data_IF_622881234311
#
_entry.id   IF_622881234311
#
_cell.length_a   1.000
_cell.length_b   1.000
_cell.length_c   1.000
_cell.angle_alpha   90.00
_cell.angle_beta   90.00
_cell.angle_gamma   90.00
#
_symmetry.space_group_name_H-M   'P 1'
#
loop_
_entity.id
_entity.type
_entity.pdbx_description
1 polymer ?
2 non-polymer ?
3 water ?
#
# COMPACT_ATOMS: atom_id res chain seq x y z
N UNK A 24 20.34 -5.46 -30.38
CA UNK A 24 19.22 -5.37 -31.36
C UNK A 24 18.79 -3.90 -31.46
N UNK A 25 17.48 -3.65 -31.38
CA UNK A 25 16.82 -2.32 -31.39
C UNK A 25 17.64 -1.27 -30.62
N UNK A 26 18.16 -1.63 -29.44
CA UNK A 26 18.88 -0.70 -28.52
C UNK A 26 20.20 -0.25 -29.15
N UNK A 27 20.95 -1.16 -29.77
CA UNK A 27 22.28 -0.84 -30.36
C UNK A 27 22.07 -0.11 -31.70
N UNK A 28 20.98 -0.42 -32.42
CA UNK A 28 20.62 0.24 -33.71
C UNK A 28 20.07 1.66 -33.44
N UNK A 29 19.02 1.75 -32.63
CA UNK A 29 18.18 2.98 -32.56
C UNK A 29 18.78 3.98 -31.57
N UNK A 30 19.63 3.58 -30.65
CA UNK A 30 20.19 4.48 -29.61
C UNK A 30 21.73 4.51 -29.65
N UNK A 31 22.30 5.59 -29.09
CA UNK A 31 23.74 5.73 -28.79
C UNK A 31 23.84 5.88 -27.27
N UNK A 32 24.59 4.96 -26.63
CA UNK A 32 24.89 4.95 -25.17
C UNK A 32 25.70 6.19 -24.86
N UNK A 33 25.51 6.83 -23.71
CA UNK A 33 26.21 8.09 -23.38
C UNK A 33 26.98 7.93 -22.08
N UNK A 34 26.26 7.59 -21.02
CA UNK A 34 26.82 7.58 -19.65
C UNK A 34 26.13 6.44 -18.89
N UNK A 35 26.89 5.60 -18.18
CA UNK A 35 26.29 4.69 -17.17
C UNK A 35 25.80 5.58 -16.01
N UNK A 36 24.54 5.45 -15.62
CA UNK A 36 23.93 6.24 -14.52
C UNK A 36 23.91 5.40 -13.23
N UNK A 37 23.83 4.06 -13.32
CA UNK A 37 23.70 3.17 -12.16
C UNK A 37 23.87 1.71 -12.53
N UNK A 38 24.29 0.89 -11.56
CA UNK A 38 24.70 -0.52 -11.79
C UNK A 38 24.37 -1.33 -10.53
N UNK A 39 23.74 -2.50 -10.67
CA UNK A 39 23.33 -3.33 -9.51
C UNK A 39 22.78 -4.69 -9.89
N UNK A 40 22.05 -5.33 -8.97
CA UNK A 40 21.29 -6.58 -9.17
C UNK A 40 20.12 -6.32 -10.13
N UNK A 41 19.45 -5.17 -9.95
CA UNK A 41 18.35 -4.66 -10.81
C UNK A 41 18.80 -4.58 -12.28
N UNK A 42 20.11 -4.62 -12.57
CA UNK A 42 20.70 -4.53 -13.92
C UNK A 42 21.52 -3.24 -14.09
N UNK A 43 21.12 -2.36 -15.00
CA UNK A 43 21.76 -1.03 -15.21
C UNK A 43 20.75 0.01 -15.70
N UNK A 44 20.97 1.28 -15.35
CA UNK A 44 20.33 2.48 -15.95
C UNK A 44 21.41 3.21 -16.74
N UNK A 45 21.16 3.45 -18.04
CA UNK A 45 22.09 4.14 -19.01
C UNK A 45 21.39 5.37 -19.59
N UNK A 46 22.04 6.54 -19.51
CA UNK A 46 21.65 7.72 -20.32
C UNK A 46 21.97 7.37 -21.79
N UNK A 47 20.97 7.51 -22.64
CA UNK A 47 21.08 7.15 -24.08
C UNK A 47 20.57 8.36 -24.87
N UNK A 48 20.73 8.33 -26.19
CA UNK A 48 20.17 9.30 -27.15
C UNK A 48 19.50 8.48 -28.25
N UNK A 49 18.21 8.72 -28.49
CA UNK A 49 17.48 8.10 -29.62
C UNK A 49 18.02 8.74 -30.90
N UNK A 50 18.48 7.93 -31.86
CA UNK A 50 19.18 8.46 -33.04
C UNK A 50 18.19 9.24 -33.89
N UNK A 51 16.93 8.78 -33.98
CA UNK A 51 15.92 9.42 -34.87
C UNK A 51 15.37 10.72 -34.25
N UNK A 52 14.79 10.69 -33.05
CA UNK A 52 14.14 11.88 -32.46
C UNK A 52 15.22 12.77 -31.83
N UNK A 53 16.44 12.27 -31.67
CA UNK A 53 17.57 13.07 -31.20
C UNK A 53 17.46 13.53 -29.75
N UNK A 54 16.59 12.91 -28.95
CA UNK A 54 16.41 13.28 -27.52
C UNK A 54 17.27 12.34 -26.65
N UNK A 55 17.50 12.75 -25.40
CA UNK A 55 18.09 11.91 -24.33
C UNK A 55 16.96 11.25 -23.51
N UNK A 56 17.25 10.04 -23.05
CA UNK A 56 16.34 9.20 -22.24
C UNK A 56 17.17 8.51 -21.15
N UNK A 57 16.48 8.03 -20.13
CA UNK A 57 17.07 7.15 -19.10
C UNK A 57 16.44 5.76 -19.29
N UNK A 58 17.26 4.80 -19.68
CA UNK A 58 16.83 3.43 -20.05
C UNK A 58 17.36 2.45 -18.99
N UNK A 59 16.45 1.72 -18.35
CA UNK A 59 16.73 0.64 -17.38
C UNK A 59 16.82 -0.64 -18.18
N UNK A 60 17.96 -1.33 -18.09
CA UNK A 60 18.25 -2.64 -18.74
C UNK A 60 18.23 -3.69 -17.63
N UNK A 61 17.28 -4.63 -17.71
CA UNK A 61 17.07 -5.73 -16.71
C UNK A 61 17.19 -7.09 -17.41
N UNK A 62 18.04 -8.01 -16.91
CA UNK A 62 18.09 -9.38 -17.43
C UNK A 62 16.82 -10.16 -17.02
N UNK A 63 16.34 -11.04 -17.90
CA UNK A 63 14.96 -11.59 -17.86
C UNK A 63 14.94 -12.95 -18.57
N UNK A 64 14.05 -13.84 -18.11
CA UNK A 64 13.63 -15.04 -18.86
C UNK A 64 12.19 -14.83 -19.30
N UNK A 65 11.89 -14.92 -20.61
CA UNK A 65 10.52 -15.12 -21.09
C UNK A 65 9.64 -16.06 -20.26
N UNK A 66 8.34 -15.82 -20.31
CA UNK A 66 7.23 -16.70 -19.88
C UNK A 66 7.46 -17.29 -18.48
N UNK A 67 8.19 -16.57 -17.61
CA UNK A 67 8.62 -17.00 -16.25
C UNK A 67 7.80 -16.27 -15.18
N UNK A 68 7.82 -16.76 -13.93
CA UNK A 68 7.23 -16.07 -12.76
C UNK A 68 7.94 -14.71 -12.57
N UNK A 69 9.28 -14.68 -12.58
CA UNK A 69 10.07 -13.43 -12.39
C UNK A 69 9.79 -12.44 -13.53
N UNK A 70 9.51 -12.92 -14.75
CA UNK A 70 9.19 -12.09 -15.94
C UNK A 70 7.91 -11.28 -15.69
N UNK A 71 6.83 -11.98 -15.31
CA UNK A 71 5.48 -11.40 -15.09
C UNK A 71 5.60 -10.41 -13.93
N UNK A 72 6.50 -10.66 -12.97
CA UNK A 72 6.78 -9.77 -11.81
C UNK A 72 7.33 -8.43 -12.32
N UNK A 73 8.37 -8.44 -13.16
CA UNK A 73 9.16 -7.21 -13.51
C UNK A 73 8.39 -6.42 -14.58
N UNK A 74 7.75 -7.11 -15.53
CA UNK A 74 6.80 -6.51 -16.53
C UNK A 74 5.74 -5.66 -15.80
N UNK A 75 5.32 -6.09 -14.61
CA UNK A 75 4.48 -5.30 -13.68
C UNK A 75 4.94 -3.86 -13.57
N UNK A 76 6.25 -3.60 -13.52
CA UNK A 76 6.80 -2.21 -13.42
C UNK A 76 6.40 -1.41 -14.67
N UNK A 77 6.46 -2.04 -15.85
CA UNK A 77 6.11 -1.45 -17.17
C UNK A 77 4.62 -1.05 -17.16
N UNK A 78 3.72 -1.97 -16.79
CA UNK A 78 2.24 -1.74 -16.86
C UNK A 78 1.86 -0.69 -15.81
N UNK A 79 2.58 -0.65 -14.70
CA UNK A 79 2.49 0.43 -13.68
C UNK A 79 2.82 1.79 -14.29
N UNK A 80 4.05 1.95 -14.78
CA UNK A 80 4.61 3.25 -15.27
C UNK A 80 3.86 3.76 -16.50
N UNK A 81 3.38 2.86 -17.36
CA UNK A 81 2.62 3.21 -18.59
C UNK A 81 1.25 3.83 -18.22
N UNK A 82 0.89 3.90 -16.95
CA UNK A 82 -0.43 4.45 -16.51
C UNK A 82 -0.23 5.56 -15.46
N UNK A 83 1.03 5.90 -15.11
CA UNK A 83 1.37 7.10 -14.31
C UNK A 83 1.49 8.30 -15.25
N UNK A 84 0.78 9.39 -14.94
CA UNK A 84 0.84 10.69 -15.65
C UNK A 84 0.77 11.79 -14.59
N UNK A 85 1.92 12.17 -14.01
CA UNK A 85 2.02 13.25 -13.00
C UNK A 85 3.30 14.05 -13.23
N UNK A 86 3.21 15.36 -13.04
CA UNK A 86 4.30 16.29 -13.41
C UNK A 86 5.51 16.05 -12.50
N UNK A 87 5.34 15.30 -11.38
CA UNK A 87 6.41 15.01 -10.39
C UNK A 87 6.78 13.52 -10.38
N UNK A 88 6.51 12.83 -11.50
CA UNK A 88 6.89 11.42 -11.71
C UNK A 88 7.57 11.31 -13.07
N UNK A 89 8.70 10.59 -13.11
CA UNK A 89 9.52 10.39 -14.34
C UNK A 89 8.58 9.79 -15.41
N UNK A 90 8.48 10.46 -16.56
CA UNK A 90 7.65 10.02 -17.70
C UNK A 90 8.14 8.68 -18.21
N UNK A 91 7.22 7.81 -18.62
CA UNK A 91 7.47 6.56 -19.38
C UNK A 91 7.39 6.88 -20.87
N UNK A 92 8.16 6.20 -21.70
CA UNK A 92 8.11 6.37 -23.18
C UNK A 92 7.87 5.01 -23.85
N UNK A 93 8.60 3.96 -23.47
CA UNK A 93 8.54 2.63 -24.14
C UNK A 93 9.18 1.54 -23.26
N UNK A 94 8.83 0.30 -23.57
CA UNK A 94 9.42 -0.91 -22.98
C UNK A 94 9.46 -2.00 -24.04
N UNK A 95 10.53 -2.77 -24.08
CA UNK A 95 10.65 -3.90 -25.04
C UNK A 95 11.62 -4.95 -24.50
N UNK A 96 11.63 -6.10 -25.17
CA UNK A 96 12.44 -7.30 -24.84
C UNK A 96 13.28 -7.60 -26.08
N UNK A 97 14.56 -7.94 -25.90
CA UNK A 97 15.46 -8.32 -27.02
C UNK A 97 16.10 -9.66 -26.71
N UNK A 98 16.65 -10.31 -27.73
CA UNK A 98 17.67 -11.40 -27.62
C UNK A 98 18.90 -10.83 -26.88
N UNK A 112 14.93 -12.61 -25.89
CA UNK A 112 15.06 -13.52 -24.71
C UNK A 112 15.64 -12.73 -23.52
N UNK A 113 16.93 -12.36 -23.56
CA UNK A 113 17.71 -11.96 -22.36
C UNK A 113 17.21 -10.67 -21.67
N UNK A 114 16.84 -9.57 -22.35
CA UNK A 114 16.83 -8.22 -21.72
C UNK A 114 15.47 -7.52 -21.81
N UNK A 115 15.05 -6.89 -20.73
CA UNK A 115 13.95 -5.89 -20.70
C UNK A 115 14.57 -4.50 -20.57
N UNK A 116 14.24 -3.58 -21.49
CA UNK A 116 14.64 -2.14 -21.52
C UNK A 116 13.40 -1.29 -21.24
N UNK A 117 13.54 -0.35 -20.31
CA UNK A 117 12.47 0.64 -19.99
C UNK A 117 13.02 2.05 -20.29
N UNK A 118 12.37 2.75 -21.21
CA UNK A 118 12.77 4.09 -21.73
C UNK A 118 11.93 5.11 -20.98
N UNK A 119 12.60 6.03 -20.26
CA UNK A 119 11.99 7.08 -19.42
C UNK A 119 12.58 8.47 -19.76
N UNK A 120 11.91 9.55 -19.36
CA UNK A 120 12.45 10.92 -19.54
C UNK A 120 13.82 10.94 -18.87
N UNK A 121 14.76 11.71 -19.40
CA UNK A 121 16.03 12.06 -18.75
C UNK A 121 15.94 13.50 -18.21
N UNK A 122 15.93 13.60 -16.88
CA UNK A 122 15.94 14.86 -16.10
C UNK A 122 17.38 15.41 -16.10
N UNK A 123 17.57 16.57 -16.71
CA UNK A 123 18.90 17.08 -17.16
C UNK A 123 19.76 17.50 -15.95
N UNK A 124 19.16 18.15 -14.95
CA UNK A 124 19.86 18.81 -13.83
C UNK A 124 20.35 17.77 -12.82
N UNK A 125 20.57 18.16 -11.58
CA UNK A 125 21.10 17.27 -10.51
C UNK A 125 20.01 16.30 -10.01
N UNK A 126 20.45 15.19 -9.40
CA UNK A 126 19.73 14.40 -8.37
C UNK A 126 19.50 15.30 -7.15
N UNK A 127 18.41 15.09 -6.42
CA UNK A 127 18.19 15.78 -5.12
C UNK A 127 19.46 15.61 -4.27
N UNK A 128 20.08 14.44 -4.31
CA UNK A 128 21.34 14.11 -3.58
C UNK A 128 22.33 15.22 -3.86
N UNK A 129 22.61 15.44 -5.15
CA UNK A 129 23.64 16.43 -5.53
C UNK A 129 23.12 17.80 -5.13
N UNK A 130 21.84 18.10 -5.35
CA UNK A 130 21.24 19.42 -5.03
C UNK A 130 21.49 19.75 -3.56
N UNK A 131 21.23 18.79 -2.65
CA UNK A 131 21.34 18.92 -1.16
C UNK A 131 22.79 19.27 -0.79
N UNK A 132 23.75 18.53 -1.34
CA UNK A 132 25.19 18.66 -1.02
C UNK A 132 25.71 20.03 -1.49
N UNK A 133 25.05 20.66 -2.48
CA UNK A 133 25.42 22.00 -3.05
C UNK A 133 24.79 23.12 -2.21
N UNK A 134 24.28 22.80 -1.01
CA UNK A 134 23.82 23.78 -0.02
C UNK A 134 22.37 24.19 -0.22
N UNK A 135 21.50 23.25 -0.59
CA UNK A 135 20.04 23.50 -0.72
C UNK A 135 19.50 24.16 0.55
N UNK A 136 20.02 23.80 1.72
CA UNK A 136 19.50 24.20 3.06
C UNK A 136 19.38 25.73 3.22
N UNK A 137 20.26 26.53 2.61
CA UNK A 137 20.19 28.02 2.74
C UNK A 137 18.98 28.57 1.98
N UNK A 138 18.48 27.85 0.97
CA UNK A 138 17.48 28.33 -0.03
C UNK A 138 16.07 27.85 0.38
N UNK A 139 15.47 28.46 1.42
CA UNK A 139 14.26 27.90 2.12
C UNK A 139 13.05 27.91 1.17
N UNK A 140 12.79 29.01 0.44
CA UNK A 140 11.61 29.09 -0.49
C UNK A 140 11.73 27.96 -1.53
N UNK A 141 12.93 27.71 -2.06
CA UNK A 141 13.19 26.59 -3.01
C UNK A 141 12.93 25.24 -2.32
N UNK A 142 13.43 25.11 -1.09
CA UNK A 142 13.48 23.88 -0.26
C UNK A 142 12.05 23.37 0.02
N UNK A 143 11.12 24.29 0.27
CA UNK A 143 9.71 23.98 0.61
C UNK A 143 8.93 23.70 -0.67
N UNK A 144 9.26 24.36 -1.78
CA UNK A 144 8.67 24.01 -3.10
C UNK A 144 9.07 22.56 -3.43
N UNK A 145 10.36 22.22 -3.39
CA UNK A 145 10.83 20.87 -3.78
C UNK A 145 10.19 19.81 -2.87
N UNK A 146 10.07 20.06 -1.57
CA UNK A 146 9.38 19.16 -0.59
C UNK A 146 7.92 18.91 -1.02
N UNK A 147 7.15 19.99 -1.21
CA UNK A 147 5.73 19.97 -1.67
C UNK A 147 5.64 19.21 -2.99
N UNK A 148 6.63 19.32 -3.87
CA UNK A 148 6.64 18.59 -5.16
C UNK A 148 6.89 17.11 -4.92
N UNK A 149 7.76 16.74 -3.96
CA UNK A 149 7.94 15.29 -3.62
C UNK A 149 6.58 14.79 -3.08
N UNK A 150 5.96 15.53 -2.17
CA UNK A 150 4.65 15.15 -1.57
C UNK A 150 3.59 15.00 -2.66
N UNK A 151 3.52 15.90 -3.65
CA UNK A 151 2.48 15.78 -4.70
C UNK A 151 2.71 14.48 -5.48
N UNK A 152 3.96 14.06 -5.65
CA UNK A 152 4.29 12.84 -6.38
C UNK A 152 3.97 11.60 -5.56
N UNK A 153 4.21 11.66 -4.25
CA UNK A 153 3.84 10.57 -3.31
C UNK A 153 2.32 10.39 -3.28
N UNK A 154 1.56 11.47 -3.17
CA UNK A 154 0.10 11.41 -3.02
C UNK A 154 -0.50 10.78 -4.28
N UNK A 155 -0.03 11.20 -5.46
CA UNK A 155 -0.53 10.64 -6.75
C UNK A 155 -0.31 9.13 -6.79
N UNK A 156 0.91 8.62 -6.56
CA UNK A 156 1.16 7.16 -6.66
C UNK A 156 0.46 6.42 -5.52
N UNK A 157 0.34 7.00 -4.33
CA UNK A 157 -0.42 6.41 -3.19
C UNK A 157 -1.91 6.30 -3.55
N UNK A 158 -2.49 7.31 -4.22
CA UNK A 158 -3.91 7.30 -4.66
C UNK A 158 -4.12 6.19 -5.69
N UNK A 159 -3.07 5.78 -6.41
CA UNK A 159 -3.11 4.70 -7.43
C UNK A 159 -2.84 3.33 -6.79
N UNK A 160 -2.55 3.30 -5.48
CA UNK A 160 -2.45 2.06 -4.68
C UNK A 160 -1.01 1.64 -4.37
N UNK A 161 -0.04 2.37 -4.91
CA UNK A 161 1.37 1.92 -4.98
C UNK A 161 2.08 2.24 -3.67
N UNK A 162 3.16 1.52 -3.40
CA UNK A 162 4.22 1.93 -2.42
C UNK A 162 5.55 1.99 -3.17
N UNK A 163 6.30 3.11 -3.05
CA UNK A 163 7.66 3.30 -3.63
C UNK A 163 8.64 2.27 -3.04
N UNK A 164 8.75 2.22 -1.70
CA UNK A 164 9.58 1.26 -0.90
C UNK A 164 11.04 1.69 -0.84
N UNK A 165 11.47 2.61 -1.71
CA UNK A 165 12.90 2.85 -2.00
C UNK A 165 13.15 4.35 -2.23
N UNK A 166 12.36 5.22 -1.59
CA UNK A 166 12.52 6.68 -1.72
C UNK A 166 13.83 7.07 -1.03
N UNK A 167 14.70 7.80 -1.74
CA UNK A 167 16.00 8.32 -1.23
C UNK A 167 16.57 9.33 -2.24
N UNK A 168 17.48 10.22 -1.80
CA UNK A 168 17.93 11.35 -2.61
C UNK A 168 18.49 11.07 -4.01
N UNK A 169 19.10 9.91 -4.28
CA UNK A 169 19.63 9.53 -5.62
C UNK A 169 18.49 9.07 -6.56
N UNK A 170 17.27 8.82 -6.06
CA UNK A 170 16.11 8.33 -6.86
C UNK A 170 15.10 9.46 -7.07
N UNK A 171 15.46 10.68 -6.66
CA UNK A 171 14.66 11.91 -6.94
C UNK A 171 15.51 12.75 -7.88
N UNK A 172 14.88 13.34 -8.88
CA UNK A 172 15.57 13.99 -10.03
C UNK A 172 15.01 15.41 -10.16
N UNK A 173 15.84 16.33 -10.65
CA UNK A 173 15.40 17.70 -11.04
C UNK A 173 15.63 17.89 -12.54
N UNK A 174 14.58 18.36 -13.23
CA UNK A 174 14.54 18.59 -14.69
C UNK A 174 15.15 19.98 -14.97
N UNK A 175 15.15 20.40 -16.24
CA UNK A 175 15.80 21.67 -16.70
C UNK A 175 15.00 22.90 -16.23
N UNK A 176 13.83 22.74 -15.59
CA UNK A 176 13.03 23.84 -14.98
C UNK A 176 13.06 23.74 -13.45
N UNK A 177 13.88 22.84 -12.90
CA UNK A 177 14.14 22.67 -11.44
C UNK A 177 12.93 22.05 -10.74
N UNK A 178 12.13 21.22 -11.44
CA UNK A 178 11.00 20.48 -10.83
C UNK A 178 11.44 19.08 -10.42
N UNK A 179 10.92 18.61 -9.30
CA UNK A 179 11.10 17.23 -8.76
C UNK A 179 10.43 16.25 -9.72
N UNK A 180 11.10 15.13 -9.98
CA UNK A 180 10.53 13.93 -10.62
C UNK A 180 11.04 12.71 -9.85
N UNK A 181 10.10 11.96 -9.25
CA UNK A 181 10.45 10.72 -8.50
C UNK A 181 10.70 9.58 -9.51
N UNK A 182 11.80 8.86 -9.30
CA UNK A 182 12.12 7.61 -10.02
C UNK A 182 12.54 6.51 -9.05
N UNK A 183 13.01 5.39 -9.61
CA UNK A 183 13.55 4.22 -8.85
C UNK A 183 14.34 3.27 -9.78
N UNK A 184 15.55 2.89 -9.34
CA UNK A 184 16.54 2.10 -10.11
C UNK A 184 16.34 0.59 -9.84
N UNK A 221 22.26 3.82 3.59
CA UNK A 221 21.16 3.54 2.62
C UNK A 221 19.97 2.89 3.33
N UNK A 222 20.28 2.06 4.34
CA UNK A 222 19.34 1.47 5.34
C UNK A 222 18.71 2.57 6.21
N UNK A 223 19.25 3.79 6.11
CA UNK A 223 18.88 4.96 6.97
C UNK A 223 17.60 5.63 6.44
N UNK A 224 17.14 5.32 5.22
CA UNK A 224 15.87 5.84 4.62
C UNK A 224 14.68 4.87 4.84
N UNK A 225 14.95 3.68 5.39
CA UNK A 225 13.99 2.55 5.50
C UNK A 225 13.34 2.57 6.89
N UNK A 226 12.01 2.54 6.93
CA UNK A 226 11.18 2.43 8.16
C UNK A 226 11.64 1.26 9.03
N UNK A 227 11.69 1.42 10.36
CA UNK A 227 11.95 0.29 11.26
C UNK A 227 11.10 -0.97 11.02
N UNK A 228 9.85 -0.84 10.58
CA UNK A 228 8.87 -1.95 10.46
C UNK A 228 9.25 -2.90 9.29
N UNK A 237 2.78 -4.67 5.52
CA UNK A 237 3.12 -3.24 5.77
C UNK A 237 2.47 -2.35 4.69
N UNK A 238 2.73 -1.04 4.77
CA UNK A 238 1.77 0.03 4.37
C UNK A 238 2.49 1.19 3.66
N UNK A 239 1.71 2.18 3.22
CA UNK A 239 2.16 3.27 2.32
C UNK A 239 3.01 4.27 3.12
N UNK A 240 2.83 4.36 4.43
CA UNK A 240 3.45 5.40 5.29
C UNK A 240 4.96 5.16 5.46
N UNK A 241 5.50 4.04 4.98
CA UNK A 241 6.97 3.80 4.99
C UNK A 241 7.64 4.82 4.07
N UNK A 242 6.97 5.22 2.97
CA UNK A 242 7.44 6.30 2.06
C UNK A 242 7.48 7.62 2.82
N UNK A 243 6.56 7.88 3.74
CA UNK A 243 6.57 9.18 4.47
C UNK A 243 7.62 9.18 5.58
N UNK A 244 8.12 8.02 6.00
CA UNK A 244 9.30 7.94 6.90
C UNK A 244 10.57 8.35 6.15
N UNK A 245 10.79 7.70 5.00
CA UNK A 245 11.88 8.04 4.06
C UNK A 245 11.89 9.56 3.87
N UNK A 246 10.72 10.13 3.51
CA UNK A 246 10.55 11.56 3.18
C UNK A 246 11.03 12.43 4.34
N UNK A 247 10.83 11.95 5.57
CA UNK A 247 11.21 12.69 6.80
C UNK A 247 12.71 12.79 6.88
N UNK A 248 13.41 11.71 6.53
CA UNK A 248 14.90 11.67 6.48
C UNK A 248 15.36 12.61 5.36
N UNK A 249 14.80 12.45 4.17
CA UNK A 249 15.13 13.29 2.98
C UNK A 249 14.94 14.78 3.33
N UNK A 250 13.82 15.12 3.99
CA UNK A 250 13.47 16.54 4.27
C UNK A 250 14.41 17.10 5.34
N UNK A 251 14.91 16.27 6.26
CA UNK A 251 15.88 16.72 7.27
C UNK A 251 17.15 17.14 6.53
N UNK A 252 17.65 16.26 5.65
CA UNK A 252 18.88 16.47 4.84
C UNK A 252 18.73 17.73 3.99
N UNK A 253 17.55 17.94 3.40
CA UNK A 253 17.23 19.13 2.57
C UNK A 253 17.31 20.39 3.44
N UNK A 254 17.03 20.29 4.74
CA UNK A 254 16.87 21.45 5.66
C UNK A 254 18.18 21.77 6.39
N UNK A 255 19.16 20.86 6.33
CA UNK A 255 20.43 20.84 7.10
C UNK A 255 21.63 20.94 6.14
N UNK A 256 22.81 21.31 6.67
CA UNK A 256 24.05 21.49 5.88
C UNK A 256 24.53 20.12 5.38
N UNK A 257 25.31 20.10 4.29
CA UNK A 257 25.89 18.85 3.82
C UNK A 257 26.82 18.24 4.88
N UNK A 258 26.61 16.95 5.12
CA UNK A 258 27.38 16.13 6.08
C UNK A 258 28.45 15.41 5.26
N UNK A 259 29.65 15.96 5.21
CA UNK A 259 30.67 15.60 4.20
C UNK A 259 31.24 14.20 4.49
N UNK A 260 31.41 13.86 5.76
CA UNK A 260 31.88 12.53 6.23
C UNK A 260 30.66 11.60 6.42
N UNK A 261 30.87 10.31 6.19
CA UNK A 261 29.88 9.23 6.45
C UNK A 261 29.57 9.19 7.94
N UNK A 262 30.60 9.07 8.78
CA UNK A 262 30.47 8.96 10.25
C UNK A 262 29.66 10.11 10.86
N UNK A 263 29.64 11.29 10.20
CA UNK A 263 28.72 12.41 10.60
C UNK A 263 27.29 12.06 10.18
N UNK A 264 27.09 11.66 8.91
CA UNK A 264 25.79 11.21 8.35
C UNK A 264 25.17 10.15 9.27
N UNK A 265 25.93 9.09 9.55
CA UNK A 265 25.51 7.89 10.33
C UNK A 265 25.07 8.33 11.74
N UNK A 266 25.78 9.28 12.35
CA UNK A 266 25.52 9.72 13.75
C UNK A 266 24.25 10.57 13.83
N UNK A 267 24.14 11.57 12.95
CA UNK A 267 23.05 12.60 12.95
C UNK A 267 21.73 11.91 12.58
N UNK A 268 21.78 11.00 11.61
CA UNK A 268 20.60 10.29 11.07
C UNK A 268 20.09 9.27 12.09
N UNK A 269 20.96 8.46 12.68
CA UNK A 269 20.60 7.47 13.72
C UNK A 269 20.00 8.18 14.94
N UNK A 270 20.27 9.48 15.15
CA UNK A 270 19.73 10.24 16.30
C UNK A 270 18.44 10.98 15.90
N UNK A 271 17.89 10.66 14.73
CA UNK A 271 16.48 10.97 14.35
C UNK A 271 15.56 9.75 14.56
N UNK A 272 16.13 8.55 14.77
CA UNK A 272 15.46 7.25 15.07
C UNK A 272 15.53 6.98 16.58
N UNK A 273 14.43 6.66 17.28
CA UNK A 273 14.44 6.79 18.76
C UNK A 273 13.17 6.29 19.45
N UNK A 274 12.96 6.68 20.74
CA UNK A 274 11.62 6.88 21.31
C UNK A 274 10.79 7.97 20.63
N UNK A 279 18.00 14.99 16.91
CA UNK A 279 18.18 16.25 16.11
C UNK A 279 19.47 17.01 16.46
N UNK A 280 20.33 17.39 15.49
CA UNK A 280 21.59 18.07 15.82
C UNK A 280 21.44 19.49 16.43
N UNK A 281 22.43 19.93 17.22
CA UNK A 281 22.38 21.19 18.01
C UNK A 281 22.39 22.43 17.09
N UNK A 282 22.99 22.39 15.88
CA UNK A 282 23.03 23.57 14.97
C UNK A 282 21.73 23.69 14.13
N UNK A 283 20.72 22.82 14.36
CA UNK A 283 19.28 23.08 14.15
C UNK A 283 18.77 23.90 15.35
N UNK A 288 13.86 27.13 12.38
CA UNK A 288 13.50 25.82 11.77
C UNK A 288 12.39 25.11 12.59
N UNK A 289 11.47 25.85 13.21
CA UNK A 289 10.40 25.30 14.09
C UNK A 289 9.44 24.42 13.28
N UNK A 290 9.09 24.87 12.07
CA UNK A 290 8.04 24.27 11.20
C UNK A 290 8.65 23.05 10.50
N UNK A 291 9.89 23.18 10.00
CA UNK A 291 10.72 22.04 9.50
C UNK A 291 10.76 20.92 10.54
N UNK A 292 11.13 21.25 11.78
CA UNK A 292 11.30 20.30 12.91
C UNK A 292 9.99 19.53 13.14
N UNK A 293 8.85 20.23 13.09
CA UNK A 293 7.51 19.66 13.39
C UNK A 293 7.20 18.60 12.33
N UNK A 294 7.36 18.99 11.07
CA UNK A 294 7.14 18.10 9.91
C UNK A 294 7.99 16.84 10.08
N UNK A 295 9.27 16.96 10.38
CA UNK A 295 10.19 15.78 10.35
C UNK A 295 9.81 14.84 11.48
N UNK A 296 9.64 15.35 12.72
CA UNK A 296 9.27 14.55 13.93
C UNK A 296 8.02 13.70 13.66
N UNK A 297 7.05 14.30 12.97
CA UNK A 297 5.79 13.65 12.55
C UNK A 297 6.10 12.44 11.67
N UNK A 298 6.93 12.66 10.63
CA UNK A 298 7.25 11.65 9.59
C UNK A 298 8.17 10.57 10.14
N UNK A 299 8.90 10.85 11.22
CA UNK A 299 9.93 9.91 11.74
C UNK A 299 9.37 9.13 12.91
N UNK A 300 8.06 9.19 13.13
CA UNK A 300 7.36 8.29 14.09
C UNK A 300 7.70 6.84 13.76
N UNK A 301 8.14 6.07 14.76
CA UNK A 301 8.47 4.62 14.63
C UNK A 301 7.21 3.86 14.23
N UNK A 302 6.07 4.24 14.79
CA UNK A 302 4.76 3.61 14.52
C UNK A 302 4.17 4.28 13.27
N UNK A 303 3.92 3.56 12.17
CA UNK A 303 3.44 4.19 10.95
C UNK A 303 2.04 4.77 11.13
N UNK A 304 1.27 4.24 12.08
CA UNK A 304 -0.11 4.69 12.37
C UNK A 304 -0.08 6.14 12.86
N UNK A 305 1.04 6.58 13.44
CA UNK A 305 1.17 7.93 14.06
C UNK A 305 1.78 8.93 13.07
N UNK A 306 2.29 8.46 11.92
CA UNK A 306 2.72 9.28 10.75
C UNK A 306 1.51 9.77 9.96
N UNK A 307 1.63 10.91 9.22
CA UNK A 307 0.58 11.36 8.32
C UNK A 307 0.65 10.63 6.96
N UNK A 308 -0.42 10.69 6.18
CA UNK A 308 -0.43 10.35 4.73
C UNK A 308 0.10 11.57 3.99
N UNK A 309 0.53 11.41 2.73
CA UNK A 309 1.05 12.53 1.90
C UNK A 309 -0.02 13.62 1.81
N UNK A 310 -1.27 13.23 1.54
CA UNK A 310 -2.39 14.18 1.37
C UNK A 310 -2.70 14.83 2.71
N UNK A 311 -2.55 14.10 3.81
CA UNK A 311 -2.73 14.62 5.18
C UNK A 311 -1.79 15.82 5.36
N UNK A 312 -0.55 15.70 4.93
CA UNK A 312 0.52 16.68 5.26
C UNK A 312 0.41 17.92 4.39
N UNK A 313 0.09 17.75 3.10
CA UNK A 313 -0.21 18.91 2.23
C UNK A 313 -1.33 19.74 2.88
N UNK A 314 -2.39 19.09 3.35
CA UNK A 314 -3.60 19.76 3.91
C UNK A 314 -3.30 20.30 5.31
N UNK A 315 -2.35 19.68 6.03
CA UNK A 315 -1.75 20.25 7.26
C UNK A 315 -1.30 21.68 6.94
N UNK A 316 -1.39 22.57 7.92
CA UNK A 316 -0.96 23.99 7.79
C UNK A 316 0.42 24.17 8.43
N UNK A 317 1.34 23.20 8.27
CA UNK A 317 2.77 23.32 8.67
C UNK A 317 3.59 23.72 7.44
N UNK A 318 3.07 23.51 6.23
CA UNK A 318 3.64 24.05 4.97
C UNK A 318 3.09 25.46 4.74
N UNK A 319 3.68 26.27 3.85
CA UNK A 319 3.00 27.42 3.25
C UNK A 319 2.88 27.38 1.71
N UNK B 24 -5.65 -11.72 34.30
CA UNK B 24 -6.30 -11.11 35.50
C UNK B 24 -7.55 -10.34 35.01
N UNK B 25 -7.37 -9.09 34.58
CA UNK B 25 -8.44 -8.17 34.07
C UNK B 25 -9.48 -8.91 33.18
N UNK B 26 -9.04 -9.78 32.27
CA UNK B 26 -9.91 -10.53 31.33
C UNK B 26 -10.85 -11.49 32.08
N UNK B 27 -10.33 -12.23 33.06
CA UNK B 27 -11.14 -13.24 33.82
C UNK B 27 -12.01 -12.50 34.83
N UNK B 28 -11.56 -11.35 35.36
CA UNK B 28 -12.33 -10.51 36.32
C UNK B 28 -13.44 -9.76 35.59
N UNK B 29 -13.10 -8.98 34.57
CA UNK B 29 -14.01 -7.96 34.00
C UNK B 29 -14.93 -8.57 32.94
N UNK B 30 -14.58 -9.75 32.38
CA UNK B 30 -15.39 -10.38 31.30
C UNK B 30 -15.86 -11.79 31.69
N UNK B 31 -16.91 -12.27 31.03
CA UNK B 31 -17.33 -13.69 30.98
C UNK B 31 -17.17 -14.17 29.54
N UNK B 32 -16.41 -15.24 29.32
CA UNK B 32 -16.09 -15.69 27.94
C UNK B 32 -17.20 -16.65 27.50
N UNK B 33 -17.67 -16.56 26.27
CA UNK B 33 -18.99 -17.10 25.83
C UNK B 33 -18.82 -18.21 24.80
N UNK B 34 -18.13 -17.92 23.73
CA UNK B 34 -17.89 -18.92 22.66
C UNK B 34 -16.52 -18.64 22.05
N UNK B 35 -15.77 -19.70 21.74
CA UNK B 35 -14.58 -19.59 20.88
C UNK B 35 -15.05 -19.28 19.45
N UNK B 36 -14.54 -18.20 18.86
CA UNK B 36 -14.89 -17.77 17.48
C UNK B 36 -13.80 -18.23 16.49
N UNK B 37 -12.55 -18.40 16.94
CA UNK B 37 -11.42 -18.83 16.08
C UNK B 37 -10.20 -19.21 16.88
N UNK B 38 -9.35 -20.07 16.30
CA UNK B 38 -8.09 -20.56 16.92
C UNK B 38 -7.04 -20.74 15.82
N UNK B 39 -5.79 -20.30 16.04
CA UNK B 39 -4.69 -20.52 15.09
C UNK B 39 -3.33 -20.07 15.62
N UNK B 40 -2.41 -19.79 14.69
CA UNK B 40 -1.09 -19.17 14.94
C UNK B 40 -1.29 -17.72 15.41
N UNK B 41 -2.24 -17.01 14.79
CA UNK B 41 -2.64 -15.60 15.10
C UNK B 41 -3.03 -15.48 16.58
N UNK B 42 -3.32 -16.61 17.25
CA UNK B 42 -3.75 -16.69 18.66
C UNK B 42 -5.18 -17.24 18.75
N UNK B 43 -6.11 -16.48 19.33
CA UNK B 43 -7.53 -16.87 19.43
C UNK B 43 -8.43 -15.64 19.51
N UNK B 44 -9.62 -15.74 18.91
CA UNK B 44 -10.73 -14.75 19.00
C UNK B 44 -11.87 -15.39 19.80
N UNK B 45 -12.31 -14.74 20.89
CA UNK B 45 -13.38 -15.22 21.82
C UNK B 45 -14.50 -14.16 21.89
N UNK B 46 -15.74 -14.58 21.63
CA UNK B 46 -16.96 -13.79 21.95
C UNK B 46 -17.02 -13.72 23.47
N UNK B 47 -17.13 -12.52 24.00
CA UNK B 47 -16.94 -12.26 25.45
C UNK B 47 -18.07 -11.30 25.83
N UNK B 48 -18.26 -11.03 27.11
CA UNK B 48 -19.33 -10.14 27.63
C UNK B 48 -18.71 -9.35 28.77
N UNK B 49 -18.71 -8.03 28.66
CA UNK B 49 -18.17 -7.15 29.73
C UNK B 49 -19.16 -7.22 30.88
N UNK B 50 -18.71 -7.55 32.09
CA UNK B 50 -19.66 -7.80 33.21
C UNK B 50 -20.32 -6.47 33.58
N UNK B 51 -19.61 -5.34 33.48
CA UNK B 51 -20.15 -4.03 33.93
C UNK B 51 -21.13 -3.45 32.89
N UNK B 52 -20.71 -3.22 31.65
CA UNK B 52 -21.59 -2.59 30.63
C UNK B 52 -22.54 -3.65 30.05
N UNK B 53 -22.29 -4.93 30.31
CA UNK B 53 -23.22 -6.01 29.93
C UNK B 53 -23.33 -6.24 28.43
N UNK B 54 -22.42 -5.69 27.62
CA UNK B 54 -22.42 -5.87 26.14
C UNK B 54 -21.55 -7.08 25.76
N UNK B 55 -21.72 -7.59 24.54
CA UNK B 55 -20.79 -8.51 23.85
C UNK B 55 -19.74 -7.76 23.04
N UNK B 56 -18.57 -8.37 22.98
CA UNK B 56 -17.37 -7.91 22.28
C UNK B 56 -16.69 -9.14 21.65
N UNK B 57 -15.80 -8.86 20.70
CA UNK B 57 -14.90 -9.86 20.09
C UNK B 57 -13.49 -9.51 20.54
N UNK B 58 -12.85 -10.40 21.29
CA UNK B 58 -11.51 -10.19 21.89
C UNK B 58 -10.53 -11.14 21.20
N UNK B 59 -9.47 -10.58 20.63
CA UNK B 59 -8.31 -11.32 20.09
C UNK B 59 -7.31 -11.44 21.24
N UNK B 60 -6.94 -12.68 21.59
CA UNK B 60 -5.84 -13.01 22.54
C UNK B 60 -4.64 -13.50 21.73
N UNK B 61 -3.53 -12.77 21.83
CA UNK B 61 -2.22 -13.02 21.13
C UNK B 61 -1.14 -13.27 22.19
N UNK B 62 -0.39 -14.40 22.08
CA UNK B 62 0.72 -14.65 23.01
C UNK B 62 1.91 -13.74 22.67
N UNK B 63 2.66 -13.34 23.71
CA UNK B 63 3.71 -12.27 23.63
C UNK B 63 4.71 -12.42 24.77
N UNK B 66 8.24 -7.80 24.79
CA UNK B 66 9.56 -7.13 24.99
C UNK B 66 10.58 -7.68 23.98
N UNK B 67 10.32 -7.47 22.67
CA UNK B 67 11.00 -8.16 21.54
C UNK B 67 10.59 -7.55 20.18
N UNK B 68 11.25 -8.00 19.10
CA UNK B 68 10.99 -7.57 17.69
C UNK B 68 9.51 -7.84 17.36
N UNK B 69 9.05 -9.08 17.58
CA UNK B 69 7.69 -9.54 17.22
C UNK B 69 6.67 -8.75 18.05
N UNK B 70 7.00 -8.34 19.30
CA UNK B 70 6.12 -7.54 20.20
C UNK B 70 5.77 -6.20 19.55
N UNK B 71 6.81 -5.46 19.15
CA UNK B 71 6.67 -4.11 18.56
C UNK B 71 5.87 -4.23 17.26
N UNK B 72 6.02 -5.35 16.55
CA UNK B 72 5.29 -5.65 15.29
C UNK B 72 3.78 -5.75 15.57
N UNK B 73 3.36 -6.56 16.55
CA UNK B 73 1.92 -6.91 16.76
C UNK B 73 1.21 -5.77 17.52
N UNK B 74 1.89 -5.10 18.45
CA UNK B 74 1.41 -3.85 19.10
C UNK B 74 0.99 -2.81 18.03
N UNK B 75 1.72 -2.78 16.91
CA UNK B 75 1.36 -2.05 15.69
C UNK B 75 -0.12 -2.16 15.34
N UNK B 76 -0.70 -3.36 15.47
CA UNK B 76 -2.13 -3.62 15.12
C UNK B 76 -3.04 -2.78 16.02
N UNK B 77 -2.74 -2.64 17.31
CA UNK B 77 -3.66 -1.89 18.22
C UNK B 77 -3.56 -0.39 17.88
N UNK B 78 -2.36 0.15 17.65
CA UNK B 78 -2.17 1.59 17.32
C UNK B 78 -2.83 1.89 15.96
N UNK B 79 -2.82 0.94 15.03
CA UNK B 79 -3.54 1.00 13.74
C UNK B 79 -5.07 1.12 13.99
N UNK B 80 -5.65 0.11 14.65
CA UNK B 80 -7.13 -0.05 14.84
C UNK B 80 -7.71 1.09 15.68
N UNK B 81 -6.94 1.58 16.66
CA UNK B 81 -7.36 2.67 17.57
C UNK B 81 -7.53 3.98 16.80
N UNK B 82 -7.17 4.03 15.49
CA UNK B 82 -7.20 5.28 14.69
C UNK B 82 -8.06 5.09 13.43
N UNK B 83 -8.63 3.90 13.19
CA UNK B 83 -9.68 3.68 12.15
C UNK B 83 -11.07 4.05 12.73
N UNK B 84 -11.82 4.91 12.03
CA UNK B 84 -13.21 5.29 12.37
C UNK B 84 -14.04 5.34 11.08
N UNK B 85 -14.66 4.22 10.71
CA UNK B 85 -15.55 4.08 9.52
C UNK B 85 -16.68 3.09 9.81
N UNK B 86 -17.86 3.41 9.30
CA UNK B 86 -19.12 2.70 9.57
C UNK B 86 -19.02 1.27 9.05
N UNK B 87 -18.06 0.97 8.16
CA UNK B 87 -17.88 -0.37 7.52
C UNK B 87 -16.56 -1.03 7.97
N UNK B 88 -16.07 -0.64 9.16
CA UNK B 88 -14.86 -1.24 9.80
C UNK B 88 -15.20 -1.56 11.26
N UNK B 89 -14.83 -2.76 11.70
CA UNK B 89 -15.09 -3.25 13.08
C UNK B 89 -14.45 -2.25 14.06
N UNK B 90 -15.27 -1.71 14.95
CA UNK B 90 -14.84 -0.72 15.97
C UNK B 90 -13.87 -1.38 16.96
N UNK B 91 -12.82 -0.65 17.33
CA UNK B 91 -11.85 -1.01 18.39
C UNK B 91 -12.37 -0.45 19.71
N UNK B 92 -12.12 -1.12 20.82
CA UNK B 92 -12.66 -0.70 22.14
C UNK B 92 -11.53 -0.50 23.15
N UNK B 93 -10.62 -1.47 23.27
CA UNK B 93 -9.46 -1.41 24.18
C UNK B 93 -8.43 -2.48 23.80
N UNK B 94 -7.22 -2.29 24.28
CA UNK B 94 -6.14 -3.29 24.22
C UNK B 94 -5.40 -3.26 25.56
N UNK B 95 -4.90 -4.40 26.01
CA UNK B 95 -4.09 -4.48 27.25
C UNK B 95 -3.22 -5.74 27.22
N UNK B 96 -2.24 -5.81 28.13
CA UNK B 96 -1.30 -6.95 28.30
C UNK B 96 -1.47 -7.45 29.73
N UNK B 97 -1.46 -8.78 29.96
CA UNK B 97 -1.52 -9.38 31.32
C UNK B 97 -0.27 -10.25 31.55
N UNK B 113 2.62 -14.47 28.75
CA UNK B 113 2.22 -13.04 28.54
C UNK B 113 1.26 -12.92 27.34
N UNK B 114 0.15 -12.21 27.55
CA UNK B 114 -0.93 -12.09 26.53
C UNK B 114 -1.23 -10.63 26.16
N UNK B 115 -1.43 -10.37 24.87
CA UNK B 115 -2.09 -9.14 24.35
C UNK B 115 -3.55 -9.49 23.99
N UNK B 116 -4.51 -8.76 24.58
CA UNK B 116 -5.97 -8.85 24.31
C UNK B 116 -6.41 -7.59 23.55
N UNK B 117 -7.15 -7.76 22.46
CA UNK B 117 -7.80 -6.60 21.77
C UNK B 117 -9.32 -6.80 21.78
N UNK B 118 -10.03 -5.84 22.38
CA UNK B 118 -11.51 -5.81 22.53
C UNK B 118 -12.06 -5.00 21.35
N UNK B 119 -12.96 -5.60 20.56
CA UNK B 119 -13.64 -5.01 19.37
C UNK B 119 -15.17 -5.17 19.48
N UNK B 120 -15.94 -4.37 18.73
CA UNK B 120 -17.41 -4.61 18.61
C UNK B 120 -17.60 -6.08 18.21
N UNK B 121 -18.70 -6.67 18.65
CA UNK B 121 -19.20 -7.99 18.19
C UNK B 121 -20.42 -7.73 17.28
N UNK B 122 -20.23 -8.02 16.00
CA UNK B 122 -21.27 -7.96 14.94
C UNK B 122 -22.18 -9.18 15.08
N UNK B 123 -23.44 -8.94 15.42
CA UNK B 123 -24.40 -9.94 15.97
C UNK B 123 -24.81 -10.98 14.92
N UNK B 124 -25.09 -10.53 13.69
CA UNK B 124 -25.73 -11.32 12.61
C UNK B 124 -24.69 -12.24 11.98
N UNK B 125 -24.85 -12.62 10.72
CA UNK B 125 -23.96 -13.59 10.03
C UNK B 125 -22.62 -12.95 9.66
N UNK B 126 -21.61 -13.77 9.41
CA UNK B 126 -20.45 -13.42 8.54
C UNK B 126 -20.97 -13.33 7.11
N UNK B 127 -20.34 -12.53 6.27
CA UNK B 127 -20.65 -12.52 4.82
C UNK B 127 -20.62 -13.98 4.32
N UNK B 128 -19.67 -14.78 4.80
CA UNK B 128 -19.54 -16.21 4.42
C UNK B 128 -20.90 -16.86 4.62
N UNK B 129 -21.43 -16.75 5.83
CA UNK B 129 -22.73 -17.39 6.15
C UNK B 129 -23.81 -16.74 5.27
N UNK B 130 -23.80 -15.42 5.11
CA UNK B 130 -24.83 -14.70 4.32
C UNK B 130 -24.90 -15.25 2.90
N UNK B 131 -23.73 -15.45 2.27
CA UNK B 131 -23.58 -15.96 0.86
C UNK B 131 -24.23 -17.35 0.75
N UNK B 132 -23.90 -18.24 1.69
CA UNK B 132 -24.36 -19.65 1.70
C UNK B 132 -25.88 -19.70 1.88
N UNK B 133 -26.51 -18.65 2.45
CA UNK B 133 -27.97 -18.54 2.69
C UNK B 133 -28.69 -18.00 1.44
N UNK B 134 -28.04 -18.01 0.27
CA UNK B 134 -28.63 -17.61 -1.03
C UNK B 134 -28.66 -16.10 -1.25
N UNK B 135 -27.57 -15.41 -0.91
CA UNK B 135 -27.48 -13.93 -1.09
C UNK B 135 -27.78 -13.57 -2.56
N UNK B 136 -27.36 -14.44 -3.48
CA UNK B 136 -27.34 -14.20 -4.94
C UNK B 136 -28.73 -13.82 -5.50
N UNK B 137 -29.82 -14.31 -4.94
CA UNK B 137 -31.19 -14.00 -5.42
C UNK B 137 -31.57 -12.54 -5.13
N UNK B 138 -30.98 -11.93 -4.08
CA UNK B 138 -31.38 -10.57 -3.62
C UNK B 138 -30.37 -9.55 -4.19
N UNK B 139 -30.52 -9.16 -5.46
CA UNK B 139 -29.54 -8.29 -6.18
C UNK B 139 -29.48 -6.89 -5.52
N UNK B 140 -30.61 -6.27 -5.17
CA UNK B 140 -30.63 -4.92 -4.53
C UNK B 140 -29.80 -4.98 -3.24
N UNK B 141 -29.97 -6.04 -2.41
CA UNK B 141 -29.19 -6.21 -1.16
C UNK B 141 -27.70 -6.45 -1.50
N UNK B 142 -27.45 -7.26 -2.52
CA UNK B 142 -26.13 -7.77 -2.98
C UNK B 142 -25.21 -6.60 -3.38
N UNK B 143 -25.79 -5.59 -4.07
CA UNK B 143 -25.04 -4.41 -4.58
C UNK B 143 -24.87 -3.41 -3.44
N UNK B 144 -25.81 -3.31 -2.51
CA UNK B 144 -25.63 -2.49 -1.30
C UNK B 144 -24.43 -3.03 -0.50
N UNK B 145 -24.43 -4.33 -0.19
CA UNK B 145 -23.36 -4.96 0.63
C UNK B 145 -22.01 -4.80 -0.07
N UNK B 146 -21.95 -4.99 -1.38
CA UNK B 146 -20.73 -4.79 -2.22
C UNK B 146 -20.18 -3.35 -2.05
N UNK B 147 -21.03 -2.35 -2.33
CA UNK B 147 -20.73 -0.91 -2.18
C UNK B 147 -20.25 -0.61 -0.74
N UNK B 148 -20.79 -1.30 0.25
CA UNK B 148 -20.36 -1.11 1.66
C UNK B 148 -18.95 -1.70 1.84
N UNK B 149 -18.64 -2.85 1.24
CA UNK B 149 -17.27 -3.42 1.33
C UNK B 149 -16.33 -2.39 0.68
N UNK B 150 -16.69 -1.87 -0.51
CA UNK B 150 -15.88 -0.88 -1.23
C UNK B 150 -15.64 0.38 -0.38
N UNK B 151 -16.67 0.90 0.30
CA UNK B 151 -16.50 2.11 1.14
C UNK B 151 -15.48 1.82 2.25
N UNK B 152 -15.43 0.59 2.75
CA UNK B 152 -14.51 0.19 3.82
C UNK B 152 -13.10 0.02 3.30
N UNK B 153 -12.94 -0.53 2.10
CA UNK B 153 -11.63 -0.63 1.42
C UNK B 153 -11.04 0.76 1.14
N UNK B 154 -11.86 1.68 0.63
CA UNK B 154 -11.38 3.02 0.23
C UNK B 154 -10.88 3.75 1.48
N UNK B 155 -11.62 3.68 2.59
CA UNK B 155 -11.25 4.36 3.84
C UNK B 155 -9.88 3.87 4.31
N UNK B 156 -9.67 2.56 4.46
CA UNK B 156 -8.37 2.04 4.99
C UNK B 156 -7.26 2.29 3.96
N UNK B 157 -7.55 2.25 2.66
CA UNK B 157 -6.57 2.58 1.60
C UNK B 157 -6.15 4.06 1.70
N UNK B 158 -7.09 4.98 1.96
CA UNK B 158 -6.79 6.44 2.12
C UNK B 158 -5.87 6.64 3.33
N UNK B 159 -5.92 5.75 4.31
CA UNK B 159 -5.10 5.81 5.55
C UNK B 159 -3.75 5.11 5.34
N UNK B 160 -3.52 4.51 4.18
CA UNK B 160 -2.21 3.96 3.76
C UNK B 160 -2.11 2.45 3.88
N UNK B 161 -3.16 1.82 4.41
CA UNK B 161 -3.14 0.40 4.81
C UNK B 161 -3.37 -0.49 3.60
N UNK B 162 -2.97 -1.74 3.76
CA UNK B 162 -3.46 -2.88 2.95
C UNK B 162 -4.00 -3.90 3.95
N UNK B 163 -5.23 -4.39 3.74
CA UNK B 163 -5.88 -5.46 4.56
C UNK B 163 -5.05 -6.77 4.46
N UNK B 164 -4.78 -7.26 3.23
CA UNK B 164 -3.91 -8.41 2.89
C UNK B 164 -4.69 -9.73 3.03
N UNK B 165 -5.79 -9.73 3.77
CA UNK B 165 -6.44 -10.96 4.27
C UNK B 165 -7.96 -10.85 4.15
N UNK B 166 -8.44 -10.11 3.13
CA UNK B 166 -9.88 -9.93 2.88
C UNK B 166 -10.42 -11.26 2.40
N UNK B 167 -11.49 -11.73 3.05
CA UNK B 167 -12.23 -12.97 2.69
C UNK B 167 -13.52 -13.03 3.48
N UNK B 168 -14.52 -13.79 2.97
CA UNK B 168 -15.86 -13.79 3.55
C UNK B 168 -16.00 -14.06 5.04
N UNK B 169 -15.12 -14.83 5.71
CA UNK B 169 -15.23 -15.09 7.19
C UNK B 169 -14.73 -13.89 8.01
N UNK B 170 -14.04 -12.94 7.41
CA UNK B 170 -13.43 -11.75 8.09
C UNK B 170 -14.26 -10.50 7.78
N UNK B 171 -15.38 -10.68 7.11
CA UNK B 171 -16.39 -9.62 6.86
C UNK B 171 -17.61 -10.00 7.69
N UNK B 172 -18.24 -9.03 8.33
CA UNK B 172 -19.24 -9.24 9.40
C UNK B 172 -20.46 -8.38 9.07
N UNK B 173 -21.66 -8.82 9.47
CA UNK B 173 -22.92 -8.05 9.35
C UNK B 173 -23.48 -7.84 10.76
N UNK B 174 -23.82 -6.58 11.06
CA UNK B 174 -24.33 -6.14 12.39
C UNK B 174 -25.85 -6.33 12.42
N UNK B 175 -26.49 -5.89 13.51
CA UNK B 175 -27.94 -6.03 13.76
C UNK B 175 -28.79 -5.17 12.80
N UNK B 176 -28.20 -4.31 11.97
CA UNK B 176 -28.89 -3.49 10.94
C UNK B 176 -28.51 -3.98 9.52
N UNK B 177 -27.75 -5.08 9.42
CA UNK B 177 -27.36 -5.72 8.13
C UNK B 177 -26.32 -4.87 7.39
N UNK B 178 -25.47 -4.13 8.12
CA UNK B 178 -24.35 -3.38 7.51
C UNK B 178 -23.06 -4.20 7.59
N UNK B 179 -22.27 -4.12 6.52
CA UNK B 179 -20.93 -4.75 6.39
C UNK B 179 -19.99 -4.06 7.38
N UNK B 180 -19.15 -4.85 8.06
CA UNK B 180 -18.00 -4.37 8.85
C UNK B 180 -16.83 -5.31 8.53
N UNK B 181 -15.76 -4.76 7.97
CA UNK B 181 -14.52 -5.53 7.68
C UNK B 181 -13.73 -5.72 8.98
N UNK B 182 -13.28 -6.94 9.21
CA UNK B 182 -12.33 -7.26 10.30
C UNK B 182 -11.23 -8.17 9.80
N UNK B 183 -10.44 -8.72 10.74
CA UNK B 183 -9.33 -9.65 10.43
C UNK B 183 -8.86 -10.33 11.74
N UNK B 184 -8.68 -11.65 11.72
CA UNK B 184 -8.31 -12.48 12.91
C UNK B 184 -6.79 -12.63 13.01
N UNK B 221 -8.50 -21.11 0.68
CA UNK B 221 -8.33 -19.81 1.40
C UNK B 221 -7.23 -18.95 0.74
N UNK B 222 -6.22 -19.61 0.16
CA UNK B 222 -5.24 -19.07 -0.82
C UNK B 222 -5.93 -18.57 -2.10
N UNK B 223 -7.23 -18.85 -2.27
CA UNK B 223 -8.01 -18.51 -3.50
C UNK B 223 -8.48 -17.05 -3.47
N UNK B 224 -8.35 -16.35 -2.33
CA UNK B 224 -8.66 -14.89 -2.18
C UNK B 224 -7.41 -14.00 -2.32
N UNK B 225 -6.24 -14.61 -2.52
CA UNK B 225 -4.90 -13.95 -2.52
C UNK B 225 -4.49 -13.68 -3.97
N UNK B 226 -4.15 -12.43 -4.28
CA UNK B 226 -3.63 -11.96 -5.59
C UNK B 226 -2.45 -12.84 -6.01
N UNK B 227 -2.32 -13.21 -7.31
CA UNK B 227 -1.08 -13.78 -7.83
C UNK B 227 0.15 -13.06 -7.23
N UNK B 228 0.79 -12.13 -7.92
CA UNK B 228 1.69 -11.11 -7.31
C UNK B 228 1.61 -11.16 -5.78
N UNK B 237 4.69 -5.00 -2.44
CA UNK B 237 3.36 -5.10 -3.10
C UNK B 237 2.35 -4.14 -2.47
N UNK B 238 1.08 -4.23 -2.88
CA UNK B 238 0.24 -3.11 -3.40
C UNK B 238 -1.18 -3.11 -2.78
N UNK B 239 -1.91 -1.99 -2.81
CA UNK B 239 -3.28 -1.86 -2.20
C UNK B 239 -4.31 -2.63 -3.03
N UNK B 240 -4.07 -2.77 -4.34
CA UNK B 240 -5.06 -3.37 -5.27
C UNK B 240 -5.15 -4.89 -5.06
N UNK B 241 -4.33 -5.50 -4.19
CA UNK B 241 -4.47 -6.95 -3.85
C UNK B 241 -5.81 -7.15 -3.12
N UNK B 242 -6.24 -6.17 -2.32
CA UNK B 242 -7.56 -6.19 -1.63
C UNK B 242 -8.65 -6.19 -2.69
N UNK B 243 -8.48 -5.50 -3.83
CA UNK B 243 -9.56 -5.45 -4.85
C UNK B 243 -9.57 -6.72 -5.69
N UNK B 244 -8.50 -7.49 -5.68
CA UNK B 244 -8.54 -8.86 -6.28
C UNK B 244 -9.39 -9.80 -5.40
N UNK B 245 -9.08 -9.87 -4.12
CA UNK B 245 -9.86 -10.61 -3.11
C UNK B 245 -11.34 -10.27 -3.35
N UNK B 246 -11.66 -8.98 -3.39
CA UNK B 246 -13.06 -8.46 -3.46
C UNK B 246 -13.75 -9.04 -4.71
N UNK B 247 -13.01 -9.26 -5.78
CA UNK B 247 -13.56 -9.77 -7.04
C UNK B 247 -14.00 -11.19 -6.85
N UNK B 248 -13.21 -11.96 -6.10
CA UNK B 248 -13.54 -13.37 -5.72
C UNK B 248 -14.78 -13.35 -4.82
N UNK B 249 -14.74 -12.52 -3.79
CA UNK B 249 -15.86 -12.37 -2.81
C UNK B 249 -17.14 -12.00 -3.57
N UNK B 250 -17.08 -11.06 -4.50
CA UNK B 250 -18.27 -10.54 -5.22
C UNK B 250 -18.81 -11.59 -6.17
N UNK B 251 -17.96 -12.46 -6.71
CA UNK B 251 -18.44 -13.56 -7.58
C UNK B 251 -19.30 -14.48 -6.72
N UNK B 252 -18.76 -14.88 -5.56
CA UNK B 252 -19.44 -15.75 -4.56
C UNK B 252 -20.79 -15.14 -4.16
N UNK B 253 -20.81 -13.81 -3.92
CA UNK B 253 -22.01 -13.04 -3.54
C UNK B 253 -23.04 -13.10 -4.68
N UNK B 254 -22.60 -13.23 -5.93
CA UNK B 254 -23.44 -13.10 -7.15
C UNK B 254 -23.92 -14.47 -7.65
N UNK B 255 -23.35 -15.54 -7.09
CA UNK B 255 -23.53 -16.96 -7.50
C UNK B 255 -24.18 -17.76 -6.36
N UNK B 256 -24.70 -18.94 -6.69
CA UNK B 256 -25.35 -19.85 -5.70
C UNK B 256 -24.30 -20.41 -4.74
N UNK B 257 -24.71 -20.85 -3.54
CA UNK B 257 -23.77 -21.47 -2.59
C UNK B 257 -23.11 -22.72 -3.18
N UNK B 258 -21.79 -22.79 -3.08
CA UNK B 258 -21.00 -23.91 -3.63
C UNK B 258 -20.67 -24.86 -2.48
N UNK B 259 -21.48 -25.88 -2.31
CA UNK B 259 -21.63 -26.56 -1.00
C UNK B 259 -20.46 -27.51 -0.74
N UNK B 260 -19.94 -28.14 -1.80
CA UNK B 260 -18.73 -29.01 -1.73
C UNK B 260 -17.48 -28.14 -1.95
N UNK B 261 -16.36 -28.54 -1.34
CA UNK B 261 -15.03 -27.93 -1.53
C UNK B 261 -14.61 -28.09 -2.99
N UNK B 262 -14.62 -29.31 -3.53
CA UNK B 262 -14.14 -29.60 -4.91
C UNK B 262 -14.90 -28.78 -5.95
N UNK B 263 -16.13 -28.33 -5.65
CA UNK B 263 -16.87 -27.35 -6.49
C UNK B 263 -16.23 -25.96 -6.31
N UNK B 264 -16.06 -25.49 -5.07
CA UNK B 264 -15.39 -24.21 -4.71
C UNK B 264 -14.04 -24.12 -5.43
N UNK B 265 -13.19 -25.14 -5.26
CA UNK B 265 -11.79 -25.22 -5.80
C UNK B 265 -11.84 -25.08 -7.34
N UNK B 266 -12.81 -25.73 -8.00
CA UNK B 266 -12.93 -25.77 -9.49
C UNK B 266 -13.37 -24.42 -10.03
N UNK B 267 -14.45 -23.87 -9.47
CA UNK B 267 -15.13 -22.64 -9.95
C UNK B 267 -14.24 -21.42 -9.71
N UNK B 268 -13.55 -21.39 -8.57
CA UNK B 268 -12.69 -20.24 -8.16
C UNK B 268 -11.36 -20.25 -8.94
N UNK B 269 -10.71 -21.41 -9.12
CA UNK B 269 -9.50 -21.55 -9.96
C UNK B 269 -9.80 -21.15 -11.42
N UNK B 270 -11.06 -21.20 -11.86
CA UNK B 270 -11.45 -20.81 -13.24
C UNK B 270 -11.93 -19.35 -13.30
N UNK B 271 -11.66 -18.59 -12.23
CA UNK B 271 -11.65 -17.09 -12.27
C UNK B 271 -10.22 -16.54 -12.40
N UNK B 272 -9.20 -17.40 -12.23
CA UNK B 272 -7.74 -17.09 -12.39
C UNK B 272 -7.27 -17.58 -13.77
N UNK B 273 -6.62 -16.74 -14.58
CA UNK B 273 -6.33 -17.14 -15.99
C UNK B 273 -5.56 -16.06 -16.77
N UNK B 274 -5.68 -16.05 -18.12
CA UNK B 274 -5.69 -14.82 -18.92
C UNK B 274 -6.83 -13.85 -18.57
N UNK B 279 -15.57 -18.23 -15.87
CA UNK B 279 -16.95 -18.10 -15.32
C UNK B 279 -17.75 -19.38 -15.51
N UNK B 280 -18.44 -19.94 -14.47
CA UNK B 280 -19.30 -21.11 -14.69
C UNK B 280 -20.49 -20.85 -15.65
N UNK B 281 -20.90 -21.86 -16.42
CA UNK B 281 -21.93 -21.71 -17.49
C UNK B 281 -23.31 -21.34 -16.89
N UNK B 282 -23.52 -21.58 -15.58
CA UNK B 282 -24.75 -21.24 -14.80
C UNK B 282 -24.92 -19.73 -14.60
N UNK B 283 -23.85 -18.94 -14.75
CA UNK B 283 -23.86 -17.47 -14.98
C UNK B 283 -24.26 -17.20 -16.45
N UNK B 288 -26.78 -10.87 -15.42
CA UNK B 288 -25.49 -10.82 -14.69
C UNK B 288 -24.39 -10.14 -15.52
N UNK B 289 -24.73 -9.28 -16.50
CA UNK B 289 -23.74 -8.68 -17.45
C UNK B 289 -22.83 -7.70 -16.70
N UNK B 290 -23.42 -6.92 -15.80
CA UNK B 290 -22.76 -5.81 -15.07
C UNK B 290 -21.96 -6.40 -13.90
N UNK B 291 -22.51 -7.39 -13.19
CA UNK B 291 -21.75 -8.23 -12.20
C UNK B 291 -20.47 -8.78 -12.84
N UNK B 292 -20.59 -9.40 -14.01
CA UNK B 292 -19.49 -10.06 -14.75
C UNK B 292 -18.38 -9.03 -15.06
N UNK B 293 -18.77 -7.82 -15.47
CA UNK B 293 -17.83 -6.75 -15.88
C UNK B 293 -17.01 -6.32 -14.65
N UNK B 294 -17.70 -6.07 -13.55
CA UNK B 294 -17.05 -5.68 -12.27
C UNK B 294 -16.02 -6.75 -11.89
N UNK B 295 -16.39 -8.02 -11.93
CA UNK B 295 -15.50 -9.10 -11.40
C UNK B 295 -14.25 -9.17 -12.28
N UNK B 296 -14.41 -9.24 -13.61
CA UNK B 296 -13.32 -9.37 -14.62
C UNK B 296 -12.28 -8.26 -14.43
N UNK B 297 -12.76 -7.05 -14.13
CA UNK B 297 -11.91 -5.88 -13.82
C UNK B 297 -11.04 -6.17 -12.60
N UNK B 298 -11.66 -6.65 -11.51
CA UNK B 298 -11.00 -6.87 -10.19
C UNK B 298 -10.07 -8.09 -10.25
N UNK B 299 -10.31 -9.00 -11.18
CA UNK B 299 -9.59 -10.29 -11.23
C UNK B 299 -8.47 -10.22 -12.24
N UNK B 300 -8.15 -9.01 -12.69
CA UNK B 300 -6.94 -8.75 -13.52
C UNK B 300 -5.71 -9.26 -12.76
N UNK B 301 -4.90 -10.08 -13.41
CA UNK B 301 -3.64 -10.63 -12.84
C UNK B 301 -2.67 -9.49 -12.56
N UNK B 302 -2.62 -8.49 -13.44
CA UNK B 302 -1.76 -7.28 -13.29
C UNK B 302 -2.51 -6.29 -12.42
N UNK B 303 -1.99 -5.91 -11.23
CA UNK B 303 -2.73 -5.02 -10.34
C UNK B 303 -2.87 -3.63 -10.95
N UNK B 304 -1.97 -3.26 -11.87
CA UNK B 304 -1.98 -1.95 -12.56
C UNK B 304 -3.29 -1.80 -13.35
N UNK B 305 -3.89 -2.92 -13.78
CA UNK B 305 -5.07 -2.91 -14.68
C UNK B 305 -6.37 -3.00 -13.87
N UNK B 306 -6.28 -3.34 -12.59
CA UNK B 306 -7.40 -3.31 -11.60
C UNK B 306 -7.73 -1.88 -11.22
N UNK B 307 -8.99 -1.58 -10.84
CA UNK B 307 -9.34 -0.26 -10.36
C UNK B 307 -8.94 -0.10 -8.87
N UNK B 308 -8.86 1.13 -8.40
CA UNK B 308 -8.82 1.44 -6.95
C UNK B 308 -10.26 1.36 -6.46
N UNK B 309 -10.48 1.22 -5.16
CA UNK B 309 -11.83 1.14 -4.57
C UNK B 309 -12.63 2.38 -4.99
N UNK B 310 -12.04 3.58 -4.89
CA UNK B 310 -12.77 4.83 -5.18
C UNK B 310 -12.95 4.93 -6.69
N UNK B 311 -12.05 4.39 -7.51
CA UNK B 311 -12.22 4.30 -8.98
C UNK B 311 -13.55 3.58 -9.28
N UNK B 312 -13.82 2.47 -8.59
CA UNK B 312 -14.93 1.54 -8.95
C UNK B 312 -16.25 2.10 -8.43
N UNK B 313 -16.27 2.68 -7.24
CA UNK B 313 -17.48 3.40 -6.74
C UNK B 313 -17.88 4.45 -7.79
N UNK B 314 -16.93 5.23 -8.30
CA UNK B 314 -17.18 6.36 -9.22
C UNK B 314 -17.48 5.81 -10.62
N UNK B 315 -16.97 4.64 -10.97
CA UNK B 315 -17.42 3.87 -12.16
C UNK B 315 -18.94 3.78 -12.12
N UNK B 316 -19.59 3.82 -13.28
CA UNK B 316 -21.07 3.70 -13.37
C UNK B 316 -21.44 2.28 -13.86
N UNK B 317 -20.77 1.26 -13.30
CA UNK B 317 -21.20 -0.17 -13.40
C UNK B 317 -22.07 -0.52 -12.18
N UNK B 318 -21.91 0.19 -11.07
CA UNK B 318 -22.81 0.05 -9.90
C UNK B 318 -23.94 1.08 -10.07
N UNK B 319 -25.08 0.94 -9.36
CA UNK B 319 -26.03 2.03 -9.19
C UNK B 319 -26.33 2.41 -7.73
#
# INVERSE_FOLDING_TARGET
MHHHHHHENLYFQGGSSETQRQFSRYFIEFEELQLLGKGAFGAVIKVQNKLDGCCYAVKRIPINPASRQFRRIKGEVTLLSRLHHENIVRYYNAWIENGCHESEPSVTTEAVHYLYIQMEYCEASTLRDTIDQGLYRDTVRLWRLFREILDGLAYIHEKGMIHRNLKPVNIFLDSDDHVKIGDFGLATDHLAFSADSKQDDQTGDLIKSDPSGHLAGMVGAALYVSPEVQGSTKSAYNQKVDLFSLGIIFFEMSYHPMVTASERIFVLNQLRDPTSPKFPEDFDDGEHAKQKSVISWLLNHDPAKRPTATELLKSELLPPPQMEESELHE
MHHHHHHENLYFQGGSSETQRQFSRYFIEFEELQLLGKGAFGAVIKVQNKLDGCCYAVKRIPINPASRQFRRIKGEVTLLSRLHHENIVRYYNAWIENGCHESEPSVTTEAVHYLYIQMEYCEASTLRDTIDQGLYRDTVRLWRLFREILDGLAYIHEKGMIHRNLKPVNIFLDSDDHVKIGDFGLATDHLAFSADSKQDDQTGDLIKSDPSGHLAGMVGAALYVSPEVQGSTKSAYNQKVDLFSLGIIFFEMSYHPMVTASERIFVLNQLRDPTSPKFPEDFDDGEHAKQKSVISWLLNHDPAKRPTATELLKSELLPPPQMEESELHE
#
